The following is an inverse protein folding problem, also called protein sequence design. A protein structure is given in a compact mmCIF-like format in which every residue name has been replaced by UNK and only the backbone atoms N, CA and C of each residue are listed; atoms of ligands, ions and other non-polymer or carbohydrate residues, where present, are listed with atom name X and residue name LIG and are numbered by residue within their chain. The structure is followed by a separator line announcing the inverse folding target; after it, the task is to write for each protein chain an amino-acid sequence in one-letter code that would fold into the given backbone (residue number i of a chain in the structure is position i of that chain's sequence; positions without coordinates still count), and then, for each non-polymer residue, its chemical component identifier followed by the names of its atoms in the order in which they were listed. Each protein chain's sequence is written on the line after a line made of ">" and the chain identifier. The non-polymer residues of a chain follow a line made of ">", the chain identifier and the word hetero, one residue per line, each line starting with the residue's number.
data_IF_464140593095
#
_entry.id   IF_464140593095
#
_cell.length_a   1.000
_cell.length_b   1.000
_cell.length_c   1.000
_cell.angle_alpha   90.00
_cell.angle_beta   90.00
_cell.angle_gamma   90.00
#
_symmetry.space_group_name_H-M   'P 1'
#
loop_
_entity.id
_entity.type
_entity.pdbx_description
1 polymer ?
#
# COMPACT_ATOMS: atom_id res chain seq x y z
N UNK A 1 -30.97 25.23 10.96
CA UNK A 1 -31.39 26.71 10.37
C UNK A 1 -31.70 27.47 11.52
N UNK A 2 -31.52 28.49 11.40
CA UNK A 2 -31.62 30.10 12.31
C UNK A 2 -33.05 30.38 11.96
N UNK A 3 -33.81 31.13 12.88
CA UNK A 3 -34.94 31.74 12.67
C UNK A 3 -34.66 33.23 12.46
N UNK A 4 -35.57 33.86 12.17
CA UNK A 4 -35.73 35.40 11.79
C UNK A 4 -35.21 36.16 13.03
N UNK A 5 -35.08 35.44 14.48
CA UNK A 5 -34.42 36.25 15.66
C UNK A 5 -32.89 35.60 15.82
N UNK A 6 -32.65 35.26 14.78
CA UNK A 6 -31.28 34.47 15.35
C UNK A 6 -30.82 33.25 16.05
N UNK A 7 -31.58 32.84 16.47
CA UNK A 7 -31.95 31.44 17.10
C UNK A 7 -32.58 30.25 16.44
N UNK A 8 -31.60 28.90 17.44
CA UNK A 8 -31.41 28.08 16.49
C UNK A 8 -32.66 27.27 16.41
N UNK A 9 -33.34 26.81 15.23
CA UNK A 9 -34.97 26.54 14.68
C UNK A 9 -34.57 24.76 15.09
N UNK A 10 -33.68 24.58 14.26
CA UNK A 10 -33.32 23.13 13.99
C UNK A 10 -31.70 22.73 14.08
N UNK A 11 -31.47 21.08 14.96
CA UNK A 11 -30.43 20.94 14.72
C UNK A 11 -31.40 19.36 13.89
N UNK A 12 -30.30 19.43 12.96
CA UNK A 12 -30.17 18.10 11.76
C UNK A 12 -29.45 17.37 12.40
N UNK A 13 -29.18 15.72 12.79
CA UNK A 13 -27.84 15.17 12.75
C UNK A 13 -28.24 13.63 12.72
N UNK A 14 -27.19 12.71 11.70
CA UNK A 14 -27.40 11.38 11.72
C UNK A 14 -26.98 11.00 12.15
N UNK A 15 -26.97 9.93 12.79
CA UNK A 15 -25.91 8.83 13.53
C UNK A 15 -26.00 7.58 12.73
N UNK A 16 -24.88 7.17 12.06
CA UNK A 16 -24.31 6.47 11.43
C UNK A 16 -22.98 5.79 11.98
N UNK A 17 -23.79 4.33 12.82
CA UNK A 17 -22.57 3.25 13.04
C UNK A 17 -21.22 3.26 12.05
N UNK A 18 -20.14 3.60 12.71
CA UNK A 18 -18.87 3.11 11.40
C UNK A 18 -18.50 2.57 12.29
N UNK A 19 -18.35 1.74 13.32
CA UNK A 19 -17.74 0.56 14.48
C UNK A 19 -16.84 -0.09 13.45
N UNK A 20 -17.67 -0.86 12.71
CA UNK A 20 -17.35 -1.82 11.68
C UNK A 20 -16.65 -1.50 11.00
N UNK A 21 -16.56 -0.19 10.07
CA UNK A 21 -15.72 0.20 9.18
C UNK A 21 -14.48 0.64 9.21
N UNK A 22 -14.61 0.79 10.60
CA UNK A 22 -13.29 1.57 11.43
C UNK A 22 -12.36 0.21 11.96
N UNK A 23 -13.53 -1.22 12.47
CA UNK A 23 -12.70 -2.28 12.58
C UNK A 23 -12.01 -2.45 11.42
N UNK A 24 -12.31 -2.71 10.45
CA UNK A 24 -12.08 -3.33 9.39
C UNK A 24 -10.96 -2.66 8.69
N UNK A 25 -10.93 -1.01 8.44
CA UNK A 25 -9.42 -0.43 8.11
C UNK A 25 -8.40 -0.47 8.92
N UNK A 26 -8.86 -0.39 10.75
CA UNK A 26 -7.58 -0.92 11.24
C UNK A 26 -7.17 -2.23 11.38
N UNK A 27 -8.19 -3.41 10.92
CA UNK A 27 -7.26 -4.46 10.78
C UNK A 27 -6.81 -4.49 9.33
N UNK A 28 -7.03 -4.11 8.41
CA UNK A 28 -5.78 -4.01 7.09
C UNK A 28 -4.63 -3.17 7.62
N UNK A 29 -4.58 -2.01 8.60
CA UNK A 29 -3.69 -1.21 8.27
C UNK A 29 -2.59 -1.93 9.14
N UNK A 30 -3.02 -3.09 10.05
CA UNK A 30 -2.36 -3.71 11.03
C UNK A 30 -1.41 -4.92 9.94
N UNK A 31 -2.72 -5.43 9.42
CA UNK A 31 -1.73 -6.55 8.42
C UNK A 31 -0.61 -6.06 7.43
N UNK A 32 -1.04 -4.91 6.88
CA UNK A 32 -0.17 -3.85 5.46
C UNK A 32 1.13 -3.74 6.82
N UNK A 33 1.54 -3.50 7.80
CA UNK A 33 2.21 -2.75 8.69
C UNK A 33 2.96 -4.23 9.07
N UNK A 34 2.29 -5.35 9.87
CA UNK A 34 2.92 -6.14 10.09
C UNK A 34 3.93 -7.53 8.53
N UNK A 35 3.17 -7.09 7.36
CA UNK A 35 4.08 -7.72 6.07
C UNK A 35 5.25 -6.77 6.03
N UNK A 36 4.86 -5.19 6.07
CA UNK A 36 6.18 -4.53 6.17
C UNK A 36 7.34 -4.46 6.88
N UNK A 37 7.03 -5.24 8.09
CA UNK A 37 7.87 -5.03 9.38
C UNK A 37 8.90 -6.64 9.05
N UNK A 38 7.74 -7.67 8.67
CA UNK A 38 8.38 -8.87 8.21
C UNK A 38 9.41 -8.97 7.17
N UNK A 39 8.86 -8.26 5.69
CA UNK A 39 9.79 -7.70 4.96
C UNK A 39 11.03 -6.69 5.14
N UNK A 40 10.90 -6.24 5.92
CA UNK A 40 11.96 -5.03 6.33
C UNK A 40 13.20 -5.78 6.96
N UNK A 41 12.48 -6.91 7.59
CA UNK A 41 13.89 -8.15 8.54
C UNK A 41 14.31 -9.11 7.68
N UNK A 42 13.62 -9.47 6.56
CA UNK A 42 14.43 -10.45 5.22
C UNK A 42 14.99 -9.27 5.02
N UNK A 43 16.68 -9.50 5.15
CA UNK A 43 17.46 -8.91 3.75
C UNK A 43 17.72 -8.78 2.67
N UNK A 44 16.28 -9.35 2.73
CA UNK A 44 16.49 -10.03 1.05
C UNK A 44 15.42 -9.10 0.39
N UNK A 45 15.09 -8.82 -1.38
CA UNK A 45 14.42 -8.09 -1.63
C UNK A 45 13.24 -8.77 -2.64
N UNK A 46 12.48 -8.28 -2.11
CA UNK A 46 11.08 -9.00 -2.57
C UNK A 46 10.04 -8.16 -3.54
N UNK A 47 10.02 -8.58 -4.37
CA UNK A 47 8.84 -8.26 -5.53
C UNK A 47 8.01 -8.82 -5.91
N UNK A 48 6.72 -8.90 -6.43
CA UNK A 48 5.92 -9.36 -7.06
C UNK A 48 5.44 -8.82 -8.59
N UNK A 49 4.92 -9.27 -9.50
CA UNK A 49 4.24 -8.89 -10.40
C UNK A 49 2.92 -9.66 -11.30
N UNK A 50 2.22 -8.81 -11.94
CA UNK A 50 0.84 -9.68 -12.50
C UNK A 50 0.99 -10.27 -13.42
N UNK A 51 0.40 -11.24 -14.06
CA UNK A 51 0.01 -12.00 -15.33
C UNK A 51 0.99 -11.85 -16.52
N UNK A 52 1.14 -10.42 -16.66
CA UNK A 52 1.70 -9.56 -17.80
C UNK A 52 3.38 -9.40 -17.33
N UNK A 53 3.57 -9.81 -16.10
CA UNK A 53 4.47 -9.10 -15.56
C UNK A 53 5.12 -7.86 -15.24
N UNK A 54 3.97 -6.64 -15.24
CA UNK A 54 3.67 -5.69 -14.20
C UNK A 54 4.22 -5.78 -13.00
N UNK A 55 4.97 -4.94 -12.12
CA UNK A 55 5.14 -5.03 -10.74
C UNK A 55 4.08 -4.35 -10.25
N UNK A 56 3.27 -4.99 -9.16
CA UNK A 56 2.60 -5.03 -8.20
C UNK A 56 2.98 -4.85 -7.14
N UNK A 57 4.27 -5.49 -6.43
CA UNK A 57 4.70 -4.78 -5.18
C UNK A 57 6.02 -4.97 -4.77
N UNK A 58 6.47 -4.03 -3.99
CA UNK A 58 8.13 -4.19 -3.60
C UNK A 58 8.07 -3.93 -2.11
N UNK A 59 8.93 -4.85 -1.68
CA UNK A 59 9.43 -4.15 -0.29
C UNK A 59 10.62 -2.94 -0.57
N UNK A 60 10.72 -2.18 1.27
CA UNK A 60 11.77 -1.19 1.01
C UNK A 60 13.33 -1.51 0.16
N UNK A 61 13.79 -3.48 1.02
CA UNK A 61 14.85 -3.88 0.27
C UNK A 61 15.01 -3.29 -1.15
N UNK A 62 13.90 -4.15 -1.87
CA UNK A 62 13.75 -4.51 -3.20
C UNK A 62 13.91 -2.51 -4.00
N UNK A 63 13.55 -1.75 -3.04
CA UNK A 63 13.54 -0.47 -3.73
C UNK A 63 15.11 0.06 -3.55
N UNK A 64 15.27 -0.09 -2.55
CA UNK A 64 17.51 -0.11 -2.34
C UNK A 64 17.70 -0.22 -3.43
N UNK A 65 18.04 -1.70 -3.54
CA UNK A 65 18.30 -2.47 -4.11
C UNK A 65 18.58 -2.35 -5.83
N UNK A 66 17.04 -2.29 -6.23
CA UNK A 66 16.76 -1.36 -7.53
C UNK A 66 16.99 0.36 -8.13
N UNK A 67 17.00 1.14 -7.09
CA UNK A 67 17.18 2.10 -6.83
C UNK A 67 15.44 2.57 -7.83
N UNK A 68 14.78 1.65 -7.24
CA UNK A 68 13.19 2.23 -7.74
C UNK A 68 12.27 2.26 -6.77
N UNK A 69 11.67 3.11 -6.77
CA UNK A 69 10.35 3.28 -5.55
C UNK A 69 9.12 2.46 -5.88
N UNK A 70 8.67 1.73 -5.07
CA UNK A 70 7.65 1.08 -5.24
C UNK A 70 5.99 2.14 -5.99
N UNK A 71 6.22 3.61 -5.97
CA UNK A 71 5.39 3.88 -6.42
C UNK A 71 5.55 4.06 -8.06
N UNK A 72 6.70 4.45 -8.32
CA UNK A 72 7.25 4.58 -9.92
C UNK A 72 7.52 2.78 -10.57
N UNK A 73 7.76 1.67 -9.75
CA UNK A 73 7.43 0.88 -10.38
C UNK A 73 6.34 0.13 -10.96
N UNK A 74 5.27 0.45 -9.70
CA UNK A 74 3.91 -0.49 -9.81
C UNK A 74 3.31 0.16 -10.78
N UNK A 75 3.25 -1.23 -12.09
CA UNK A 75 2.29 -0.87 -13.39
C UNK A 75 3.26 -0.95 -14.47
N UNK A 76 4.73 -1.16 -14.32
CA UNK A 76 5.95 -1.16 -15.06
C UNK A 76 6.41 -2.57 -15.57
N UNK A 77 6.86 -3.08 -16.68
CA UNK A 77 7.43 -4.00 -17.18
C UNK A 77 8.47 -4.14 -16.29
N UNK A 78 8.41 -5.59 -15.23
CA UNK A 78 9.80 -5.87 -14.14
C UNK A 78 11.34 -6.15 -14.98
N UNK A 79 11.27 -5.88 -16.12
CA UNK A 79 12.74 -5.91 -17.09
C UNK A 79 12.68 -4.58 -17.16
N UNK A 80 12.10 -3.65 -16.79
CA UNK A 80 12.13 -2.32 -17.01
C UNK A 80 13.02 -1.68 -15.45
N UNK A 81 12.44 -2.65 -14.79
CA UNK A 81 12.80 -2.26 -13.38
C UNK A 81 14.03 -2.93 -13.06
N UNK A 82 14.44 -4.19 -13.44
CA UNK A 82 15.26 -5.18 -12.81
C UNK A 82 16.14 -5.59 -14.29
N UNK A 83 17.33 -6.06 -14.14
CA UNK A 83 18.29 -6.40 -15.30
C UNK A 83 18.04 -7.75 -14.82
N UNK A 84 17.31 -8.71 -15.18
CA UNK A 84 17.28 -10.31 -15.06
C UNK A 84 18.32 -10.97 -15.81
N UNK A 85 19.30 -11.72 -15.27
CA UNK A 85 20.37 -12.74 -15.77
C UNK A 85 20.21 -13.82 -15.50
N UNK A 86 20.18 -14.96 -16.46
CA UNK A 86 20.17 -16.07 -16.25
C UNK A 86 21.57 -16.84 -15.78
N UNK A 87 21.70 -17.22 -14.37
CA UNK A 87 23.35 -17.65 -14.31
C UNK A 87 23.05 -18.97 -15.01
N UNK A 88 24.01 -19.38 -16.00
CA UNK A 88 24.45 -20.71 -16.62
C UNK A 88 25.97 -20.87 -15.46
N UNK A 89 26.05 -20.00 -14.72
CA UNK A 89 27.39 -20.38 -13.93
C UNK A 89 27.60 -19.16 -12.89
N UNK A 90 26.58 -19.42 -11.63
CA UNK A 90 26.25 -18.35 -10.38
C UNK A 90 27.82 -18.18 -9.99
N UNK A 91 28.45 -16.96 -9.99
CA UNK A 91 29.19 -16.47 -9.86
C UNK A 91 28.97 -14.54 -8.92
#
# INVERSE_FOLDING_TARGET
>A
MLNKQGEVERLLGINMDMTEVKQLNEALFQEKERLHITLDSIGEAVLCTDINMNVTFMNPVAEKMSGWLQTEAIGQPILKVLHITFGEKGR
#
